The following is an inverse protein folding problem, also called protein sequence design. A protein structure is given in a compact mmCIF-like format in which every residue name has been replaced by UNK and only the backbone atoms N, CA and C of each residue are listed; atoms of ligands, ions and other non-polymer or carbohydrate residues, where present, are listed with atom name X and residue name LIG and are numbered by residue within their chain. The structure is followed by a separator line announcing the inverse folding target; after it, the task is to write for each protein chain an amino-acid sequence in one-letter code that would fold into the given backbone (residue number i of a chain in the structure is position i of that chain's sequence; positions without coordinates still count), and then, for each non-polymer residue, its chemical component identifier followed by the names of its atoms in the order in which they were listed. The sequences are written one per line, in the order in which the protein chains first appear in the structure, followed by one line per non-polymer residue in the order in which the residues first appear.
data_IF_176258755637
#
_entry.id   IF_176258755637
#
_cell.length_a   1.000
_cell.length_b   1.000
_cell.length_c   1.000
_cell.angle_alpha   90.00
_cell.angle_beta   90.00
_cell.angle_gamma   90.00
#
_symmetry.space_group_name_H-M   'P 1'
#
loop_
_entity.id
_entity.type
_entity.pdbx_description
1 polymer ?
#
# COMPACT_ATOMS: atom_id res chain seq x y z
N UNK A 1 50.50 11.99 -36.09
CA UNK A 1 49.26 11.18 -35.55
C UNK A 1 48.25 11.96 -34.20
N UNK A 2 46.71 12.57 -34.26
CA UNK A 2 46.59 12.54 -33.60
C UNK A 2 45.65 11.17 -31.92
N UNK A 3 46.51 11.08 -30.82
CA UNK A 3 45.25 10.00 -30.37
C UNK A 3 43.73 10.67 -30.38
N UNK A 4 43.42 9.26 -30.94
CA UNK A 4 41.80 9.26 -30.81
C UNK A 4 41.40 8.79 -29.98
N UNK A 5 40.87 10.11 -29.17
CA UNK A 5 40.07 9.87 -27.44
C UNK A 5 38.72 8.83 -27.77
N UNK A 6 38.57 7.93 -27.17
CA UNK A 6 37.60 7.27 -27.43
C UNK A 6 36.66 7.12 -26.00
N UNK A 7 35.32 7.97 -27.04
CA UNK A 7 34.01 8.60 -26.07
C UNK A 7 33.52 7.31 -25.43
N UNK A 8 33.76 6.87 -24.01
CA UNK A 8 33.17 5.75 -23.56
C UNK A 8 31.23 6.79 -23.74
N UNK A 9 30.41 5.83 -24.30
CA UNK A 9 28.86 6.42 -23.95
C UNK A 9 28.53 6.55 -22.62
N UNK A 10 27.69 7.22 -22.66
CA UNK A 10 27.23 7.76 -21.23
C UNK A 10 26.41 6.70 -20.98
N UNK A 11 26.82 6.09 -19.72
CA UNK A 11 26.42 4.82 -19.08
C UNK A 11 25.20 5.38 -18.35
N UNK A 12 23.75 5.04 -19.09
CA UNK A 12 22.50 5.70 -18.44
C UNK A 12 22.34 4.29 -17.13
N UNK A 13 22.01 5.42 -15.58
CA UNK A 13 22.26 4.79 -14.16
C UNK A 13 20.33 4.60 -14.85
N UNK A 14 20.28 3.52 -14.96
CA UNK A 14 18.65 2.58 -14.57
C UNK A 14 18.75 2.66 -12.97
N UNK A 15 17.89 4.01 -12.50
CA UNK A 15 17.38 3.76 -11.63
C UNK A 15 16.56 3.01 -11.68
N UNK A 16 16.40 1.88 -10.80
CA UNK A 16 15.00 1.33 -10.41
C UNK A 16 14.13 1.77 -9.18
N UNK A 17 12.50 1.71 -9.66
CA UNK A 17 12.22 2.69 -8.90
C UNK A 17 11.30 1.52 -7.46
N UNK A 18 11.47 1.66 -6.46
CA UNK A 18 10.63 1.00 -5.21
C UNK A 18 9.53 1.48 -5.38
N UNK A 19 8.59 0.42 -5.58
CA UNK A 19 7.31 0.06 -5.32
C UNK A 19 6.76 -0.39 -4.49
N UNK A 20 6.00 0.32 -3.60
CA UNK A 20 4.95 -0.29 -2.60
C UNK A 20 3.65 -0.69 -3.33
N UNK A 21 2.96 -1.08 -2.73
CA UNK A 21 1.52 -2.16 -2.67
C UNK A 21 1.01 -2.04 -1.63
N UNK A 22 0.50 -0.86 -1.06
CA UNK A 22 -0.38 -1.16 -0.06
C UNK A 22 -2.02 -1.56 0.13
N UNK A 23 -2.50 -2.65 0.49
CA UNK A 23 -4.02 -3.62 0.24
C UNK A 23 -4.63 -3.01 1.52
N UNK A 24 -5.94 -2.29 1.61
CA UNK A 24 -6.82 -2.25 2.44
C UNK A 24 -7.70 -2.92 2.65
N UNK A 25 -8.09 -3.37 3.92
CA UNK A 25 -9.27 -4.44 4.04
C UNK A 25 -9.63 -6.25 3.79
N UNK A 26 -10.39 -6.98 4.01
CA UNK A 26 -10.56 -8.14 3.27
C UNK A 26 -10.61 -8.45 1.93
N UNK A 27 -11.18 -7.24 1.08
CA UNK A 27 -11.20 -7.53 -0.54
C UNK A 27 -9.54 -7.22 -1.10
N UNK A 28 -8.81 -6.38 -0.39
CA UNK A 28 -7.49 -5.99 -0.59
C UNK A 28 -6.42 -7.11 -0.11
N UNK A 29 -6.65 -7.78 0.97
CA UNK A 29 -6.19 -8.77 0.97
C UNK A 29 -6.30 -10.44 0.44
N UNK A 30 -7.26 -10.20 -0.57
CA UNK A 30 -7.15 -11.35 -1.28
C UNK A 30 -6.81 -10.45 -2.44
N UNK A 31 -6.83 -9.41 -3.13
CA UNK A 31 -6.29 -8.95 -4.34
C UNK A 31 -4.65 -9.23 -3.81
N UNK A 32 -4.03 -8.58 -2.67
CA UNK A 32 -2.35 -9.35 -2.55
C UNK A 32 -2.09 -10.53 -2.43
N UNK A 33 -2.94 -11.61 -1.68
CA UNK A 33 -2.54 -12.62 -1.66
C UNK A 33 -2.59 -13.38 -3.03
N UNK A 34 -3.26 -12.67 -4.15
CA UNK A 34 -3.56 -13.10 -5.70
C UNK A 34 -2.02 -12.56 -6.66
N UNK A 35 -1.91 -11.31 -6.11
CA UNK A 35 -0.46 -10.67 -6.77
C UNK A 35 0.50 -11.18 -6.24
N UNK A 36 0.80 -11.86 -5.07
CA UNK A 36 1.91 -12.49 -4.51
C UNK A 36 1.95 -14.22 -4.76
N UNK A 37 0.98 -14.77 -5.06
CA UNK A 37 0.65 -16.08 -6.08
C UNK A 37 1.07 -16.02 -7.16
N UNK A 38 1.01 -14.92 -7.77
CA UNK A 38 1.07 -15.02 -9.22
C UNK A 38 2.89 -14.03 -9.63
N UNK A 39 3.48 -13.82 -8.66
CA UNK A 39 4.78 -13.53 -8.50
C UNK A 39 5.14 -12.45 -8.98
N UNK A 40 4.13 -11.08 -8.67
CA UNK A 40 4.58 -10.16 -9.12
C UNK A 40 5.90 -9.54 -8.36
N UNK A 41 6.95 -9.30 -9.07
CA UNK A 41 8.04 -8.90 -8.82
C UNK A 41 8.33 -7.44 -8.79
N UNK A 42 9.23 -6.62 -7.60
CA UNK A 42 9.70 -5.59 -8.04
C UNK A 42 8.88 -4.48 -7.12
N UNK A 43 7.68 -4.97 -6.68
CA UNK A 43 6.85 -4.30 -5.78
C UNK A 43 6.99 -4.69 -4.32
N UNK A 44 6.92 -3.83 -3.30
CA UNK A 44 7.15 -4.25 -1.63
C UNK A 44 5.25 -4.35 -1.61
N UNK A 45 5.02 -5.31 -0.94
CA UNK A 45 3.74 -5.75 -0.81
C UNK A 45 3.52 -5.20 1.26
N UNK A 46 2.18 -4.51 1.46
CA UNK A 46 1.67 -4.08 2.47
C UNK A 46 0.06 -4.77 2.75
N UNK A 47 -0.30 -5.27 3.52
CA UNK A 47 -2.06 -5.66 3.67
C UNK A 47 -2.06 -4.44 5.44
N UNK A 48 -3.19 -3.78 5.04
CA UNK A 48 -3.98 -2.66 6.14
C UNK A 48 -5.13 -3.58 6.45
N UNK A 49 -5.16 -3.92 8.03
CA UNK A 49 -6.74 -4.56 7.84
C UNK A 49 -7.04 -4.26 9.79
N UNK A 50 -7.95 -4.05 10.20
CA UNK A 50 -8.81 -3.41 11.27
C UNK A 50 -8.92 -4.78 12.19
N UNK A 51 -9.12 -6.05 11.06
CA UNK A 51 -9.33 -7.18 11.76
C UNK A 51 -7.96 -8.09 11.66
N UNK A 52 -7.96 -8.46 12.99
CA UNK A 52 -6.11 -8.94 13.37
C UNK A 52 -6.26 -10.78 12.79
N UNK A 53 -7.84 -11.30 12.83
CA UNK A 53 -7.32 -13.02 12.14
C UNK A 53 -7.23 -12.75 10.91
N UNK A 54 -7.67 -11.55 9.87
CA UNK A 54 -7.36 -11.92 8.51
C UNK A 54 -5.85 -11.02 8.60
N UNK A 55 -5.17 -10.43 9.14
CA UNK A 55 -3.79 -10.20 9.06
C UNK A 55 -3.57 -11.10 9.19
N UNK A 56 -3.88 -12.38 10.22
CA UNK A 56 -3.02 -13.41 10.47
C UNK A 56 -3.01 -14.26 9.13
N UNK A 57 -3.65 -14.64 8.31
CA UNK A 57 -4.09 -15.41 7.13
C UNK A 57 -3.54 -14.71 5.98
N UNK A 58 -3.07 -13.96 5.92
CA UNK A 58 -2.69 -13.25 4.80
C UNK A 58 -0.86 -14.15 4.37
N UNK A 59 -0.28 -13.82 3.42
CA UNK A 59 0.43 -13.83 2.75
C UNK A 59 1.72 -12.89 2.56
N UNK A 60 0.92 -11.10 2.38
CA UNK A 60 1.51 -10.37 2.80
C UNK A 60 3.09 -10.14 3.82
N UNK A 61 4.48 -9.92 3.44
CA UNK A 61 5.25 -9.27 4.68
C UNK A 61 4.81 -8.53 5.30
N UNK A 62 4.18 -7.48 5.00
CA UNK A 62 3.74 -6.61 5.85
C UNK A 62 3.10 -6.41 6.29
N UNK A 63 2.65 -6.40 7.23
CA UNK A 63 1.20 -6.47 8.09
C UNK A 63 0.92 -5.19 9.13
N UNK A 64 -0.18 -4.35 9.10
CA UNK A 64 -0.54 -3.21 9.46
C UNK A 64 -1.62 -3.41 10.11
N UNK A 65 -1.80 -3.32 11.46
CA UNK A 65 -3.23 -3.56 12.39
C UNK A 65 -3.81 -1.78 12.31
N UNK A 66 -5.11 -1.63 11.71
CA UNK A 66 -5.67 -0.20 11.90
C UNK A 66 -6.33 0.09 12.96
N UNK A 67 -6.04 0.90 14.13
CA UNK A 67 -7.17 0.89 15.06
C UNK A 67 -6.88 -0.23 15.67
N UNK A 68 -5.93 -0.35 16.34
CA UNK A 68 -6.32 -1.74 17.46
C UNK A 68 -6.59 -1.66 18.91
N UNK A 69 -7.01 0.14 18.92
CA UNK A 69 -7.56 0.80 20.27
C UNK A 69 -9.23 0.91 19.75
N UNK A 70 -9.21 1.54 18.31
CA UNK A 70 -10.53 1.72 17.82
C UNK A 70 -11.33 0.46 17.76
N UNK A 71 -11.01 -0.87 17.30
CA UNK A 71 -11.28 -2.09 17.07
C UNK A 71 -11.21 -2.99 17.32
N UNK A 72 -10.25 -2.91 18.54
CA UNK A 72 -9.78 -3.86 19.29
C UNK A 72 -8.98 -5.40 18.55
N UNK A 73 -9.20 -5.05 17.29
CA UNK A 73 -8.57 -6.27 16.37
C UNK A 73 -9.66 -6.60 15.57
N UNK A 74 -11.20 -6.75 16.07
CA UNK A 74 -12.45 -7.09 15.40
C UNK A 74 -12.83 -7.05 14.47
N UNK A 75 -12.26 -6.20 13.68
CA UNK A 75 -12.77 -5.29 12.45
C UNK A 75 -13.59 -4.40 12.52
N UNK A 76 -13.84 -3.50 11.42
CA UNK A 76 -14.45 -2.49 11.54
C UNK A 76 -16.23 -2.47 11.05
N UNK A 77 -16.48 -4.11 11.11
CA UNK A 77 -17.71 -4.35 10.22
C UNK A 77 -17.80 -4.22 8.69
N UNK A 78 -19.30 -3.35 8.64
CA UNK A 78 -19.67 -2.85 7.19
C UNK A 78 -19.45 -0.99 7.53
N UNK A 79 -18.92 -0.56 8.37
CA UNK A 79 -18.93 0.67 9.04
C UNK A 79 -17.93 1.24 8.43
N UNK A 80 -17.98 2.30 7.38
CA UNK A 80 -16.81 3.28 6.53
C UNK A 80 -16.40 3.71 7.78
N UNK A 81 -17.45 4.65 8.43
CA UNK A 81 -16.23 6.02 9.52
C UNK A 81 -15.59 5.09 9.97
N UNK A 82 -15.62 3.69 11.13
CA UNK A 82 -15.00 3.11 11.68
C UNK A 82 -13.24 2.68 11.01
N UNK A 83 -13.52 2.27 9.86
CA UNK A 83 -13.00 2.13 9.02
C UNK A 83 -11.28 3.50 8.92
N UNK A 84 -12.25 4.61 9.09
CA UNK A 84 -11.71 5.74 8.41
C UNK A 84 -11.04 6.33 9.97
N UNK A 85 -11.38 6.17 11.16
CA UNK A 85 -11.29 6.43 12.45
C UNK A 85 -9.48 5.72 12.92
N UNK A 86 -9.93 4.53 12.47
CA UNK A 86 -8.71 3.55 12.42
C UNK A 86 -7.72 3.70 11.79
N UNK A 87 -7.53 3.80 10.57
CA UNK A 87 -6.60 4.44 9.28
C UNK A 87 -5.97 5.55 10.24
N UNK A 88 -6.82 6.97 10.17
CA UNK A 88 -6.54 8.12 11.04
C UNK A 88 -5.64 7.53 11.95
N UNK A 89 -5.88 6.71 13.07
CA UNK A 89 -5.16 6.18 14.10
C UNK A 89 -3.91 5.46 13.78
N UNK A 90 -3.95 4.75 12.47
CA UNK A 90 -2.12 4.28 12.54
C UNK A 90 -1.59 4.49 11.30
N UNK A 91 -2.06 5.74 10.61
CA UNK A 91 -1.89 6.79 9.90
C UNK A 91 0.09 6.70 10.20
N UNK A 92 0.63 7.13 10.82
CA UNK A 92 1.94 7.12 11.13
C UNK A 92 2.80 6.02 10.86
N UNK A 93 2.38 4.54 11.62
CA UNK A 93 2.85 3.26 10.97
C UNK A 93 2.75 2.77 9.50
N UNK A 94 2.17 3.31 8.77
CA UNK A 94 1.84 3.49 7.13
C UNK A 94 2.62 4.35 6.73
N UNK A 95 3.17 5.45 6.98
CA UNK A 95 3.76 6.03 6.37
C UNK A 95 5.37 5.64 6.70
N UNK A 96 5.65 5.30 8.13
CA UNK A 96 7.30 4.43 7.69
C UNK A 96 6.86 3.70 6.85
N UNK A 97 6.21 2.76 6.69
CA UNK A 97 6.07 1.71 5.80
C UNK A 97 6.66 2.10 4.52
N UNK A 98 6.01 3.22 4.30
CA UNK A 98 6.36 3.63 2.79
C UNK A 98 7.33 4.42 2.74
N UNK A 99 7.89 4.51 3.83
CA UNK A 99 9.77 5.33 3.57
C UNK A 99 10.52 4.71 2.81
N UNK A 100 11.24 5.89 1.64
CA UNK A 100 12.04 5.53 0.58
C UNK A 100 11.35 4.71 -0.60
N UNK A 101 9.77 4.61 -1.05
CA UNK A 101 9.15 4.59 -1.39
C UNK A 101 8.97 5.29 -2.84
N UNK A 102 9.37 5.24 -4.04
CA UNK A 102 9.04 6.21 -5.25
C UNK A 102 7.65 6.14 -5.85
N UNK A 103 6.94 5.26 -5.58
CA UNK A 103 5.62 4.74 -5.79
C UNK A 103 4.64 4.16 -4.83
N UNK A 104 3.37 4.70 -4.65
CA UNK A 104 2.84 3.40 -3.86
C UNK A 104 1.44 2.98 -4.38
N UNK A 105 0.96 2.34 -4.37
CA UNK A 105 -0.26 1.60 -5.44
C UNK A 105 -1.72 1.48 -4.09
N UNK A 106 -2.15 2.05 -3.62
CA UNK A 106 -3.69 1.77 -3.03
C UNK A 106 -4.69 0.83 -3.53
N UNK A 107 -4.53 -0.58 -2.89
CA UNK A 107 -6.13 -1.40 -3.52
C UNK A 107 -6.68 -1.60 -2.17
N UNK A 108 -8.14 -1.80 -2.79
CA UNK A 108 -8.95 -2.04 -1.53
C UNK A 108 -10.26 -1.89 -1.93
N UNK A 109 -11.23 -3.56 -1.65
CA UNK A 109 -12.54 -3.73 -2.07
C UNK A 109 -13.13 -2.97 -0.80
N UNK A 110 -14.25 -2.07 -1.75
CA UNK A 110 -15.21 -0.94 -1.71
C UNK A 110 -16.59 -1.67 -1.31
N UNK A 111 -17.34 -1.33 -0.54
CA UNK A 111 -18.47 -2.17 0.48
C UNK A 111 -18.59 -2.49 1.68
N UNK A 112 -17.08 -2.66 1.88
CA UNK A 112 -16.83 -3.14 3.65
C UNK A 112 -16.40 -1.55 4.28
N UNK A 113 -16.21 -2.29 5.84
CA UNK A 113 -16.53 -0.73 6.28
C UNK A 113 -14.18 -0.28 5.95
N UNK A 114 -14.00 -1.41 6.44
CA UNK A 114 -12.62 -1.15 6.63
C UNK A 114 -11.67 -0.56 5.13
N UNK A 115 -12.16 -1.31 3.97
CA UNK A 115 -11.65 -0.79 3.09
C UNK A 115 -12.12 0.53 2.23
N UNK A 116 -13.35 0.97 2.35
CA UNK A 116 -14.36 1.93 1.77
C UNK A 116 -13.43 2.83 2.79
N UNK A 117 -13.83 2.75 4.40
CA UNK A 117 -12.95 4.06 5.29
C UNK A 117 -11.85 4.38 5.18
N UNK A 118 -10.72 3.39 5.05
CA UNK A 118 -9.30 3.49 5.21
C UNK A 118 -8.94 4.03 3.93
N UNK A 119 -9.08 3.06 2.91
CA UNK A 119 -8.67 3.73 1.74
C UNK A 119 -7.94 5.11 1.32
N UNK A 120 -9.33 5.89 1.30
CA UNK A 120 -9.29 7.50 1.35
C UNK A 120 -8.35 8.23 1.85
N UNK A 121 -8.18 7.62 3.27
CA UNK A 121 -7.10 8.33 4.38
C UNK A 121 -5.76 7.87 3.81
N UNK A 122 -5.78 6.99 3.39
CA UNK A 122 -4.41 6.97 3.17
C UNK A 122 -3.59 6.96 1.93
N UNK A 123 -4.79 7.07 0.95
CA UNK A 123 -4.53 7.86 -0.91
C UNK A 123 -4.13 9.21 -0.11
N UNK A 124 -4.79 9.90 0.59
CA UNK A 124 -4.61 11.16 1.11
C UNK A 124 -3.04 11.65 1.74
N UNK A 125 -2.93 10.78 2.86
CA UNK A 125 -1.80 11.16 3.32
C UNK A 125 -0.10 10.59 2.46
N UNK A 126 -0.32 9.34 1.74
CA UNK A 126 0.66 9.75 1.13
C UNK A 126 0.87 10.64 -0.17
N UNK A 127 -0.25 11.53 -0.49
CA UNK A 127 -0.32 12.41 -1.80
C UNK A 127 0.85 13.13 -1.64
N UNK A 128 1.93 13.38 -3.17
CA UNK A 128 2.61 14.46 -2.92
C UNK A 128 2.35 15.57 -2.09
N UNK A 129 1.31 16.67 -2.07
CA UNK A 129 1.29 17.60 -1.53
C UNK A 129 1.16 17.26 0.51
N UNK A 130 1.00 16.23 0.94
CA UNK A 130 1.16 15.97 2.29
C UNK A 130 2.63 15.25 2.20
N UNK A 131 3.12 14.41 1.48
CA UNK A 131 4.39 13.97 1.92
C UNK A 131 5.56 14.63 1.10
N UNK A 132 6.17 15.86 1.84
CA UNK A 132 8.04 15.94 1.90
C UNK A 132 9.16 14.95 1.42
N UNK A 133 8.60 14.13 0.54
CA UNK A 133 9.66 13.08 0.26
C UNK A 133 9.31 12.71 -1.55
N UNK A 134 10.83 12.57 -1.93
CA UNK A 134 10.95 11.78 -3.36
C UNK A 134 10.02 11.19 -3.66
N UNK A 135 8.99 10.55 -3.64
CA UNK A 135 8.12 9.61 -4.19
C UNK A 135 6.91 10.28 -5.48
N UNK A 136 6.12 9.96 -6.40
CA UNK A 136 4.94 10.34 -6.86
C UNK A 136 4.00 9.00 -6.35
N UNK A 137 2.98 9.74 -5.68
CA UNK A 137 2.12 8.83 -5.33
C UNK A 137 0.87 8.74 -6.24
N UNK A 138 0.77 7.42 -6.52
CA UNK A 138 -0.71 6.79 -7.30
C UNK A 138 -1.69 5.76 -6.87
N UNK A 139 -2.78 6.49 -6.14
CA UNK A 139 -3.49 5.55 -5.94
C UNK A 139 -4.79 5.70 -6.64
N UNK A 140 -4.48 3.92 -6.96
CA UNK A 140 -5.63 3.29 -8.04
C UNK A 140 -6.17 2.36 -6.87
N UNK A 141 -7.50 3.00 -6.62
CA UNK A 141 -8.58 2.43 -5.89
C UNK A 141 -9.43 0.84 -7.00
N UNK A 142 -9.12 -0.35 -6.74
CA UNK A 142 -9.92 -0.86 -7.41
C UNK A 142 -11.09 -1.36 -6.98
N UNK A 143 -12.51 -0.76 -7.79
CA UNK A 143 -14.06 -1.04 -6.79
C UNK A 143 -14.43 -2.56 -7.18
N UNK A 144 -13.65 -3.61 -7.28
CA UNK A 144 -13.95 -5.22 -7.44
C UNK A 144 -13.00 -6.01 -7.16
N UNK A 145 -12.88 -7.06 -5.86
CA UNK A 145 -12.46 -7.93 -5.16
C UNK A 145 -13.92 -8.65 -5.19
N UNK A 146 -14.15 -9.42 -6.66
CA UNK A 146 -14.96 -10.55 -6.04
C UNK A 146 -14.82 -11.51 -5.09
N UNK A 147 -15.94 -11.47 -4.36
CA UNK A 147 -16.03 -13.07 -2.75
C UNK A 147 -15.60 -14.12 -3.64
N UNK A 148 -14.47 -14.64 -3.18
CA UNK A 148 -13.50 -15.90 -3.39
C UNK A 148 -13.98 -16.87 -2.24
#
# INVERSE_FOLDING_TARGET
MKPTMATTPPSITLLKPRIAVISVGGGGGNAVNNMIMQYLEGAEFILANTDAQALSMSKAPRLVQLGPTVTEGLGAGSLADIGQAAADESIDEIMDHLDGMHMCFVTAGMGGGTGTGAAHVIARAGSPLSCNRNGWFAALIFENAEPT
#
